data_IF_937434876300
#
_entry.id   IF_937434876300
#
_cell.length_a   1.000
_cell.length_b   1.000
_cell.length_c   1.000
_cell.angle_alpha   90.00
_cell.angle_beta   90.00
_cell.angle_gamma   90.00
#
_symmetry.space_group_name_H-M   'P 1'
#
loop_
_entity.id
_entity.type
_entity.pdbx_description
1 polymer ?
#
# COMPACT_ATOMS: atom_id res chain seq x y z
N UNK A 1 20.52 13.56 -11.11
CA UNK A 1 19.93 15.12 -11.65
C UNK A 1 18.75 14.91 -10.69
N UNK A 2 18.57 15.61 -10.14
CA UNK A 2 16.96 15.81 -8.96
C UNK A 2 16.19 16.48 -10.04
N UNK A 3 15.13 15.22 -10.29
CA UNK A 3 13.95 15.73 -10.82
C UNK A 3 13.57 17.06 -10.12
N UNK A 4 12.81 17.95 -10.89
CA UNK A 4 12.39 18.97 -10.02
C UNK A 4 10.82 19.25 -10.48
N UNK A 5 10.44 17.89 -9.65
CA UNK A 5 8.82 17.63 -9.46
C UNK A 5 7.87 17.93 -8.74
N UNK A 6 6.92 18.47 -8.45
CA UNK A 6 5.63 18.70 -7.84
C UNK A 6 5.17 17.41 -7.79
N UNK A 7 4.58 16.94 -6.96
CA UNK A 7 4.36 15.88 -7.03
C UNK A 7 2.57 16.75 -5.55
N UNK A 8 1.40 16.31 -6.60
CA UNK A 8 0.26 16.55 -5.80
C UNK A 8 -0.40 15.67 -5.49
N UNK A 9 -0.90 15.05 -3.80
CA UNK A 9 -2.04 14.07 -3.48
C UNK A 9 -3.40 14.51 -3.01
N UNK A 10 -3.83 14.35 -3.31
CA UNK A 10 -5.69 14.79 -3.23
C UNK A 10 -6.02 13.75 -2.39
N UNK A 11 -7.20 14.04 -1.43
CA UNK A 11 -7.81 13.24 -0.61
C UNK A 11 -9.45 12.95 -1.09
N UNK A 12 -9.94 12.36 -1.49
CA UNK A 12 -11.37 11.75 -1.90
C UNK A 12 -12.82 12.41 -0.85
N UNK A 13 -13.51 13.04 -0.83
CA UNK A 13 -15.21 13.50 0.29
C UNK A 13 -15.26 12.01 0.16
N UNK A 14 -15.89 12.00 1.54
CA UNK A 14 -16.92 10.82 1.97
C UNK A 14 -17.90 10.51 0.82
N UNK A 15 -18.11 9.55 0.38
CA UNK A 15 -19.70 9.67 -0.79
C UNK A 15 -19.16 9.60 -1.92
N UNK A 16 -17.76 10.04 -2.36
CA UNK A 16 -17.62 10.37 -3.91
C UNK A 16 -16.18 9.35 -4.28
N UNK A 17 -16.46 7.61 -3.86
CA UNK A 17 -15.22 6.78 -3.77
C UNK A 17 -15.35 5.59 -4.96
N UNK A 18 -16.43 6.10 -6.15
CA UNK A 18 -16.27 5.56 -7.27
C UNK A 18 -15.06 6.00 -7.86
N UNK A 19 -13.74 5.24 -8.26
CA UNK A 19 -12.45 5.45 -8.73
C UNK A 19 -13.24 4.66 -10.20
N UNK A 20 -12.18 4.86 -11.42
CA UNK A 20 -11.76 4.03 -12.35
C UNK A 20 -11.32 2.85 -12.29
N UNK A 21 -10.29 2.53 -11.21
CA UNK A 21 -9.85 1.30 -10.61
C UNK A 21 -10.85 0.20 -10.11
N UNK A 22 -11.84 0.54 -9.84
CA UNK A 22 -12.92 0.14 -9.44
C UNK A 22 -13.34 -0.87 -10.48
N UNK A 23 -13.33 -0.59 -11.78
CA UNK A 23 -13.81 -1.44 -13.39
C UNK A 23 -12.72 -2.76 -13.06
N UNK A 24 -11.55 -2.68 -12.20
CA UNK A 24 -10.71 -3.85 -11.83
C UNK A 24 -11.21 -4.67 -11.38
N UNK A 25 -11.33 -4.21 -10.26
CA UNK A 25 -12.05 -5.26 -9.29
C UNK A 25 -13.16 -6.12 -9.55
N UNK A 26 -14.02 -5.52 -10.49
CA UNK A 26 -15.55 -5.55 -10.17
C UNK A 26 -15.22 -6.85 -11.43
N UNK A 27 -14.17 -6.77 -12.31
CA UNK A 27 -13.75 -7.49 -13.85
C UNK A 27 -13.32 -8.74 -12.65
N UNK A 28 -12.33 -8.54 -11.97
CA UNK A 28 -11.81 -9.54 -10.89
C UNK A 28 -12.10 -10.58 -10.25
N UNK A 29 -13.47 -9.81 -9.24
CA UNK A 29 -14.03 -10.27 -9.04
C UNK A 29 -15.50 -11.50 -9.46
N UNK A 30 -15.67 -10.75 -10.37
CA UNK A 30 -16.84 -11.57 -11.47
C UNK A 30 -15.94 -13.07 -11.96
N UNK A 31 -14.73 -12.65 -11.98
CA UNK A 31 -13.95 -13.70 -12.90
C UNK A 31 -13.62 -14.70 -11.39
N UNK A 32 -13.70 -14.57 -10.08
CA UNK A 32 -12.99 -15.26 -9.08
C UNK A 32 -14.76 -15.93 -8.45
N UNK A 33 -15.84 -15.14 -8.58
CA UNK A 33 -16.55 -16.05 -8.38
C UNK A 33 -17.18 -17.67 -8.91
N UNK A 34 -17.32 -18.48 -7.91
CA UNK A 34 -17.42 -19.80 -7.58
C UNK A 34 -16.39 -20.38 -8.59
N UNK A 35 -14.93 -20.01 -8.36
CA UNK A 35 -14.18 -21.10 -8.49
C UNK A 35 -13.63 -21.65 -6.91
N UNK A 36 -13.18 -22.63 -7.30
CA UNK A 36 -12.08 -23.44 -6.51
C UNK A 36 -10.63 -22.90 -6.14
N UNK A 37 -10.10 -22.13 -4.92
CA UNK A 37 -8.92 -21.70 -4.79
C UNK A 37 -8.36 -22.47 -3.65
N UNK A 38 -7.03 -23.00 -3.83
CA UNK A 38 -6.26 -23.58 -3.02
C UNK A 38 -4.96 -23.03 -2.59
N UNK A 39 -4.20 -22.53 -3.72
CA UNK A 39 -3.12 -22.05 -3.48
C UNK A 39 -2.91 -20.09 -4.01
N UNK A 40 -2.48 -19.31 -3.10
CA UNK A 40 -2.14 -17.65 -3.71
C UNK A 40 -1.44 -17.92 -4.94
N UNK A 41 -1.20 -18.80 -5.23
CA UNK A 41 -0.56 -18.32 -7.23
C UNK A 41 -1.74 -18.34 -7.82
N UNK A 42 -3.02 -19.07 -7.62
CA UNK A 42 -3.73 -19.07 -8.56
C UNK A 42 -4.49 -17.81 -8.73
N UNK A 43 -5.21 -17.06 -7.28
CA UNK A 43 -5.40 -15.79 -7.84
C UNK A 43 -4.55 -14.71 -8.19
N UNK A 44 -3.42 -15.19 -8.76
CA UNK A 44 -2.66 -14.45 -9.64
C UNK A 44 -2.77 -14.62 -10.98
N UNK A 45 -2.83 -15.65 -11.25
CA UNK A 45 -3.30 -16.91 -12.74
C UNK A 45 -4.93 -15.81 -12.76
N UNK A 46 -5.90 -16.19 -12.20
CA UNK A 46 -6.70 -15.47 -12.26
C UNK A 46 -7.66 -14.42 -12.29
N UNK A 47 -6.20 -13.33 -11.69
CA UNK A 47 -6.25 -12.12 -11.79
C UNK A 47 -6.07 -11.64 -12.97
N UNK A 48 -4.60 -12.52 -13.80
CA UNK A 48 -4.36 -12.21 -15.18
C UNK A 48 -4.95 -12.37 -15.63
N UNK A 49 -5.87 -13.27 -16.55
CA UNK A 49 -7.14 -13.89 -17.18
C UNK A 49 -8.34 -12.66 -16.94
N UNK A 50 -8.40 -12.19 -15.75
CA UNK A 50 -9.74 -11.41 -15.59
C UNK A 50 -10.12 -10.52 -16.47
N UNK A 51 -8.97 -9.74 -17.49
CA UNK A 51 -9.25 -9.15 -18.29
C UNK A 51 -8.86 -9.89 -19.95
N UNK A 52 -9.59 -9.57 -21.01
CA UNK A 52 -9.34 -10.17 -22.08
C UNK A 52 -9.00 -8.96 -23.12
N UNK A 53 -9.48 -8.24 -23.28
CA UNK A 53 -9.05 -6.71 -24.31
C UNK A 53 -8.64 -5.92 -23.28
N UNK A 54 -8.03 -4.97 -23.53
CA UNK A 54 -7.26 -4.97 -24.71
C UNK A 54 -6.34 -6.30 -24.67
N UNK A 55 -6.05 -6.20 -23.30
CA UNK A 55 -4.73 -7.43 -22.97
C UNK A 55 -5.05 -8.24 -21.40
N UNK A 56 -4.38 -9.14 -21.38
CA UNK A 56 -4.32 -9.49 -19.53
C UNK A 56 -3.44 -8.85 -18.54
N UNK A 57 -4.28 -8.93 -17.49
CA UNK A 57 -3.70 -8.07 -16.53
C UNK A 57 -2.39 -7.94 -16.48
N UNK A 58 -1.51 -7.30 -15.75
CA UNK A 58 -0.13 -7.70 -15.45
C UNK A 58 -0.36 -7.69 -13.31
N UNK A 59 -0.01 -9.04 -13.45
CA UNK A 59 -0.12 -9.35 -11.86
C UNK A 59 1.47 -9.43 -11.01
N UNK A 60 1.45 -9.23 -10.26
CA UNK A 60 2.86 -8.83 -9.70
C UNK A 60 2.65 -9.92 -8.25
N UNK A 61 3.07 -10.47 -7.77
CA UNK A 61 3.17 -11.16 -6.47
C UNK A 61 4.43 -10.99 -5.72
N UNK A 62 4.13 -10.00 -4.98
CA UNK A 62 5.14 -9.67 -3.93
C UNK A 62 5.99 -10.32 -3.43
N UNK A 63 7.26 -10.82 -2.54
CA UNK A 63 7.55 -11.26 -1.63
C UNK A 63 8.72 -10.39 -0.70
N UNK A 64 8.89 -10.71 0.11
CA UNK A 64 9.52 -10.22 1.48
C UNK A 64 9.79 -9.08 0.99
N UNK A 65 10.87 -9.36 -0.09
CA UNK A 65 12.21 -8.32 -0.62
C UNK A 65 11.78 -7.02 -1.24
N UNK A 66 10.07 -7.15 -2.06
CA UNK A 66 9.46 -5.58 -1.96
C UNK A 66 9.16 -4.66 -1.29
N UNK A 67 9.30 -5.06 -0.20
CA UNK A 67 8.37 -4.23 0.69
C UNK A 67 9.68 -3.40 1.59
N UNK A 68 9.56 -2.14 1.78
CA UNK A 68 10.47 -1.15 1.77
C UNK A 68 10.06 -0.43 3.27
N UNK A 69 11.57 -0.14 3.89
CA UNK A 69 11.08 0.56 5.53
C UNK A 69 11.46 2.13 5.27
N UNK A 70 10.05 2.80 4.99
CA UNK A 70 10.35 3.86 4.89
C UNK A 70 9.96 4.80 6.21
N UNK A 71 9.59 3.91 7.27
CA UNK A 71 9.73 4.45 9.31
C UNK A 71 10.87 5.17 9.25
N UNK A 72 12.31 5.23 9.01
CA UNK A 72 13.13 5.34 9.37
C UNK A 72 12.98 6.85 9.91
N UNK A 73 13.23 7.58 10.90
CA UNK A 73 12.69 9.05 11.13
C UNK A 73 13.79 10.37 10.58
N UNK A 74 14.91 9.55 10.75
CA UNK A 74 16.35 10.48 10.00
C UNK A 74 15.77 10.63 8.13
N UNK A 75 15.01 9.85 7.98
CA UNK A 75 14.98 10.32 5.98
C UNK A 75 13.46 11.01 6.06
N UNK A 76 12.70 11.40 7.52
CA UNK A 76 11.72 12.22 7.32
C UNK A 76 11.83 13.77 7.84
N UNK A 77 11.19 14.56 6.39
CA UNK A 77 11.27 15.58 6.76
C UNK A 77 10.47 16.51 7.95
N UNK A 78 9.12 15.84 7.84
CA UNK A 78 8.14 16.20 8.93
C UNK A 78 7.72 14.13 9.28
N UNK A 79 7.87 14.73 10.95
CA UNK A 79 7.55 13.52 11.25
C UNK A 79 6.15 13.36 11.54
N UNK A 80 5.22 14.06 11.24
CA UNK A 80 3.82 14.02 10.75
C UNK A 80 3.15 15.32 9.79
N UNK A 81 1.87 15.11 9.40
CA UNK A 81 1.39 15.59 8.55
C UNK A 81 0.02 16.52 9.13
N UNK A 82 0.13 15.92 10.56
CA UNK A 82 -0.82 16.63 11.63
C UNK A 82 -1.02 18.34 11.69
N UNK A 83 -2.24 19.18 11.24
CA UNK A 83 -1.68 20.61 11.34
C UNK A 83 -1.76 21.42 12.81
N UNK A 84 -2.67 20.28 13.94
CA UNK A 84 -2.10 21.51 15.14
C UNK A 84 -2.13 20.03 16.28
N UNK A 85 -1.88 20.58 17.41
CA UNK A 85 -1.81 19.96 18.73
C UNK A 85 -2.53 19.56 19.48
N UNK A 86 -3.38 20.34 19.57
CA UNK A 86 -4.53 20.31 20.63
C UNK A 86 -5.67 19.82 20.35
N UNK A 87 -7.00 19.73 21.54
CA UNK A 87 -8.34 19.49 21.08
C UNK A 87 -8.97 20.58 20.37
N UNK A 88 -9.52 20.58 18.95
CA UNK A 88 -10.69 21.52 18.24
C UNK A 88 -9.41 22.29 17.18
N UNK A 89 -8.13 21.88 17.03
CA UNK A 89 -7.60 22.01 16.12
C UNK A 89 -7.55 20.92 14.68
N UNK A 90 -7.27 21.35 13.43
CA UNK A 90 -7.10 20.64 12.38
C UNK A 90 -6.59 19.48 12.54
N UNK A 91 -7.30 18.28 12.77
CA UNK A 91 -7.09 17.02 12.16
C UNK A 91 -6.25 16.97 10.80
N UNK A 92 -5.19 15.62 10.67
CA UNK A 92 -5.23 14.79 8.84
C UNK A 92 -6.54 14.93 8.14
N UNK A 93 -7.42 14.51 8.85
CA UNK A 93 -8.88 14.21 7.99
C UNK A 93 -9.06 15.37 7.26
N UNK A 94 -8.89 16.83 7.75
CA UNK A 94 -9.47 17.59 7.70
C UNK A 94 -8.59 18.37 5.94
N UNK A 95 -7.40 17.82 5.58
CA UNK A 95 -6.65 17.87 4.47
C UNK A 95 -7.41 17.75 3.64
N UNK A 96 -7.54 18.52 2.26
CA UNK A 96 -7.94 17.46 0.96
C UNK A 96 -7.16 17.83 -0.05
N UNK A 97 -6.19 18.46 0.18
CA UNK A 97 -4.73 17.99 -0.83
C UNK A 97 -3.23 18.37 0.08
N UNK A 98 -2.43 17.66 -0.31
CA UNK A 98 -1.29 18.07 -0.33
C UNK A 98 -0.09 18.37 -1.25
N UNK A 99 0.78 19.04 -1.37
CA UNK A 99 1.96 19.56 -2.43
C UNK A 99 3.46 19.30 -2.06
N UNK A 100 3.91 18.41 -2.25
CA UNK A 100 5.17 17.85 -2.08
C UNK A 100 5.85 18.58 -3.01
N UNK A 101 6.89 19.74 -2.36
CA UNK A 101 7.68 20.33 -2.89
C UNK A 101 9.06 19.57 -3.34
N UNK A 102 9.94 20.01 -4.75
CA UNK A 102 11.31 19.69 -4.73
C UNK A 102 12.69 19.71 -3.49
N UNK A 103 12.13 21.20 -2.47
CA UNK A 103 12.90 20.91 -1.34
C UNK A 103 12.74 20.31 -0.39
N UNK A 104 11.65 19.47 -0.53
CA UNK A 104 10.97 18.03 0.54
C UNK A 104 9.93 19.20 1.51
N UNK A 105 9.81 20.44 1.28
CA UNK A 105 9.10 20.65 2.11
C UNK A 105 6.98 20.68 1.61
N UNK A 106 6.35 20.62 2.41
CA UNK A 106 4.97 19.97 2.40
C UNK A 106 4.09 21.40 2.72
N UNK A 107 3.11 21.79 1.26
CA UNK A 107 1.96 22.41 1.63
C UNK A 107 0.80 21.93 2.11
N UNK A 108 -0.25 22.22 2.00
CA UNK A 108 -1.24 21.78 2.62
C UNK A 108 -2.82 22.80 1.73
N UNK A 109 -3.91 22.24 1.32
CA UNK A 109 -5.07 22.66 1.54
C UNK A 109 -5.83 22.21 2.55
N UNK A 110 -7.86 23.28 3.06
CA UNK A 110 -8.20 22.69 3.80
C UNK A 110 -9.45 22.46 3.03
N UNK A 111 -9.67 23.32 1.82
CA UNK A 111 -10.65 23.77 0.84
C UNK A 111 -10.24 23.32 -0.31
N UNK A 112 -10.90 22.47 -1.64
CA UNK A 112 -10.76 22.70 -2.99
C UNK A 112 -10.34 24.12 -4.05
N UNK A 113 -11.38 25.22 -3.07
CA UNK A 113 -10.79 26.18 -3.64
C UNK A 113 -9.54 27.43 -3.17
N UNK A 114 -9.20 26.69 -1.86
CA UNK A 114 -7.73 27.48 -1.54
C UNK A 114 -6.89 27.22 -1.98
N UNK A 115 -5.81 28.91 -1.68
CA UNK A 115 -4.18 28.27 -2.04
C UNK A 115 -3.44 27.46 -1.52
N UNK A 116 -2.67 26.56 -2.09
CA UNK A 116 -1.42 25.86 -1.03
C UNK A 116 -0.94 27.11 0.10
N UNK A 117 -1.03 26.22 1.17
CA UNK A 117 -0.15 27.15 2.55
C UNK A 117 0.88 26.17 2.59
N UNK A 118 2.16 26.87 3.19
CA UNK A 118 3.02 25.98 4.05
C UNK A 118 2.29 25.27 4.80
N UNK A 119 2.61 24.18 5.05
CA UNK A 119 2.58 22.94 6.35
C UNK A 119 3.07 23.78 7.81
N UNK A 120 2.01 24.01 8.81
CA UNK A 120 2.35 24.56 9.98
C UNK A 120 3.22 23.86 11.18
N UNK A 121 4.38 23.31 10.38
CA UNK A 121 5.43 22.23 11.30
C UNK A 121 7.23 22.98 10.58
N UNK A 122 7.86 23.01 11.11
CA UNK A 122 9.28 23.22 11.50
C UNK A 122 10.01 22.05 10.30
N UNK A 123 10.35 22.13 9.09
CA UNK A 123 11.10 20.72 9.00
C UNK A 123 12.23 20.97 9.05
N UNK A 124 12.76 19.57 9.08
CA UNK A 124 14.02 19.09 9.82
C UNK A 124 14.90 19.18 8.37
N UNK A 125 16.12 19.76 8.70
CA UNK A 125 17.29 19.49 7.92
C UNK A 125 17.95 18.19 7.82
N UNK A 126 17.45 17.33 7.00
CA UNK A 126 18.05 16.27 6.41
C UNK A 126 19.47 16.61 5.74
N UNK A 127 20.38 16.00 6.15
CA UNK A 127 21.47 16.37 5.61
C UNK A 127 22.09 15.04 4.58
N UNK A 128 21.58 13.63 4.48
CA UNK A 128 21.21 13.11 3.73
C UNK A 128 20.48 12.37 2.40
N UNK A 129 20.97 12.71 1.48
CA UNK A 129 20.05 12.00 0.49
C UNK A 129 20.48 10.31 0.65
N UNK A 130 18.90 9.79 0.82
CA UNK A 130 18.68 8.39 0.42
C UNK A 130 19.09 8.28 -1.00
N UNK A 131 19.74 7.37 -1.07
CA UNK A 131 20.74 6.26 -2.46
C UNK A 131 19.65 5.05 -2.73
N UNK A 132 18.90 4.09 -2.00
CA UNK A 132 18.57 3.40 -1.82
C UNK A 132 17.42 2.87 -0.22
N UNK A 133 16.14 2.65 -0.08
CA UNK A 133 15.30 2.84 0.54
C UNK A 133 15.27 1.27 1.33
N UNK A 134 15.98 1.00 2.41
CA UNK A 134 16.22 -0.28 2.73
C UNK A 134 14.94 -0.89 3.36
N UNK A 135 15.34 -2.28 3.17
CA UNK A 135 14.47 -3.41 2.86
C UNK A 135 13.40 -3.15 4.43
N UNK A 136 12.04 -3.27 4.23
CA UNK A 136 11.36 -3.68 5.27
C UNK A 136 11.51 -4.86 6.58
N UNK A 137 11.90 -6.16 5.82
CA UNK A 137 11.86 -7.40 5.95
C UNK A 137 13.19 -8.19 5.63
N UNK A 138 13.99 -9.32 6.05
CA UNK A 138 14.89 -9.18 5.98
C UNK A 138 14.76 -11.10 5.48
N UNK A 139 14.01 -11.67 5.60
CA UNK A 139 13.07 -13.28 5.43
C UNK A 139 11.88 -12.97 5.55
N UNK A 140 11.16 -14.05 4.65
CA UNK A 140 9.66 -14.13 4.49
C UNK A 140 9.49 -14.80 6.30
N UNK A 141 8.22 -13.81 6.40
CA UNK A 141 7.54 -13.27 7.79
C UNK A 141 7.17 -14.56 8.10
N UNK A 142 6.80 -14.90 9.70
CA UNK A 142 6.20 -15.84 9.98
C UNK A 142 5.10 -15.83 10.39
N UNK A 143 4.31 -17.01 10.02
CA UNK A 143 2.69 -16.73 10.46
C UNK A 143 2.98 -17.38 12.19
N UNK A 144 1.94 -16.69 12.63
CA UNK A 144 0.96 -17.73 14.12
C UNK A 144 1.13 -18.84 14.37
N UNK A 145 1.87 -19.65 14.96
CA UNK A 145 1.64 -21.02 15.13
C UNK A 145 0.33 -21.67 15.19
N UNK A 146 -0.68 -20.99 15.95
CA UNK A 146 -2.58 -21.48 15.44
C UNK A 146 -2.93 -21.27 14.16
N UNK A 147 -2.42 -19.93 13.82
CA UNK A 147 -2.76 -19.71 12.18
C UNK A 147 -2.78 -21.25 11.28
N UNK A 148 -0.81 -21.03 11.33
CA UNK A 148 -0.24 -22.73 11.08
C UNK A 148 -1.34 -23.86 10.97
N UNK A 149 -1.31 -24.23 12.17
CA UNK A 149 -2.36 -25.50 12.74
C UNK A 149 -4.03 -25.43 11.71
N UNK A 150 -4.26 -24.70 12.07
CA UNK A 150 -5.84 -24.07 11.56
C UNK A 150 -5.67 -24.40 9.69
N UNK A 151 -4.29 -23.77 9.25
CA UNK A 151 -3.92 -24.45 7.97
C UNK A 151 -3.57 -25.55 7.03
N UNK A 152 -2.93 -26.23 8.45
CA UNK A 152 -2.45 -27.53 8.41
C UNK A 152 -4.07 -28.64 8.19
N UNK A 153 -5.30 -27.50 8.88
CA UNK A 153 -5.97 -28.59 8.92
C UNK A 153 -7.42 -28.56 7.79
N UNK A 154 -6.76 -27.65 6.64
CA UNK A 154 -7.74 -27.54 5.70
C UNK A 154 -6.91 -28.22 4.42
N UNK A 155 -6.01 -28.82 4.36
CA UNK A 155 -5.27 -30.38 3.83
C UNK A 155 -6.39 -31.47 3.58
N UNK A 156 -7.59 -31.95 4.71
CA UNK A 156 -8.13 -32.62 4.19
C UNK A 156 -9.44 -32.62 3.56
N UNK A 157 -9.25 -31.13 2.91
CA UNK A 157 -10.29 -30.68 2.00
C UNK A 157 -9.96 -29.95 0.71
N UNK A 158 -8.58 -29.96 0.43
CA UNK A 158 -7.84 -29.49 -0.79
C UNK A 158 -7.09 -30.56 -1.51
N UNK A 159 -7.12 -30.20 -2.46
CA UNK A 159 -5.88 -31.45 -3.61
C UNK A 159 -4.19 -31.94 -2.39
N UNK A 160 -3.76 -32.57 -2.75
CA UNK A 160 -2.40 -33.06 -2.06
C UNK A 160 -1.39 -32.93 -2.69
N UNK A 161 -1.54 -32.51 -3.93
CA UNK A 161 -0.40 -31.36 -4.76
C UNK A 161 -0.39 -29.76 -4.01
N UNK A 162 -1.36 -29.50 -3.45
CA UNK A 162 -1.40 -28.10 -2.88
C UNK A 162 -0.54 -28.22 -1.55
N UNK A 163 -0.43 -29.35 -0.92
CA UNK A 163 0.01 -29.80 0.80
C UNK A 163 1.43 -29.03 0.92
N UNK A 164 1.93 -29.05 0.15
CA UNK A 164 3.57 -28.31 -0.30
C UNK A 164 3.70 -27.15 0.07
N UNK A 165 3.21 -26.59 -0.20
CA UNK A 165 2.81 -24.88 0.04
C UNK A 165 2.27 -24.58 1.55
N UNK A 166 1.57 -25.49 2.05
CA UNK A 166 1.04 -25.60 3.21
C UNK A 166 2.36 -25.98 4.43
N UNK A 167 2.74 -26.73 4.09
CA UNK A 167 3.92 -27.72 4.42
C UNK A 167 4.85 -27.05 5.55
N UNK A 168 5.70 -26.18 4.26
CA UNK A 168 6.61 -25.23 3.85
C UNK A 168 6.38 -23.85 4.82
N UNK A 169 5.59 -23.52 5.54
CA UNK A 169 4.92 -22.09 5.96
C UNK A 169 5.42 -21.66 6.55
N UNK A 170 6.23 -20.73 7.34
CA UNK A 170 7.49 -20.15 8.49
C UNK A 170 6.52 -19.73 9.17
N UNK A 171 6.19 -20.49 10.61
CA UNK A 171 5.53 -20.36 11.92
C UNK A 171 6.64 -19.95 13.26
N UNK A 172 6.02 -18.75 13.80
CA UNK A 172 6.51 -18.56 14.79
C UNK A 172 5.18 -18.98 16.42
#
# INVERSE_FOLDING_TARGET
MARNVVITQKYLEKGHTQMEVDSVHSVIERKLKNREIFLPSQYATITKEARKAPSPYEVITPDYTFFKNYGIKDYLIYESIRLGRGAGDHCVTDIKALRYNPNGTIDYKLQFSDDFVPLPRRPKKITSLINSTPSLYESRQPISKIKYDHLQELKNVIPKDCHTFYDNLPFK
#
